data_IF_410532218812
#
_entry.id   IF_410532218812
#
_cell.length_a   1.000
_cell.length_b   1.000
_cell.length_c   1.000
_cell.angle_alpha   90.00
_cell.angle_beta   90.00
_cell.angle_gamma   90.00
#
_symmetry.space_group_name_H-M   'P 1'
#
loop_
_entity.id
_entity.type
_entity.pdbx_description
1 polymer ?
#
# COMPACT_ATOMS: atom_id res chain seq x y z
N UNK A 1 21.21 1.08 21.69
CA UNK A 1 21.12 1.79 20.73
C UNK A 1 21.39 1.49 19.19
N UNK A 2 22.11 0.13 18.70
CA UNK A 2 21.79 -0.59 17.59
C UNK A 2 20.23 -1.04 16.98
N UNK A 3 19.66 -1.01 17.98
CA UNK A 3 18.09 -1.36 17.47
C UNK A 3 17.41 -0.18 17.36
N UNK A 4 17.80 0.64 17.80
CA UNK A 4 17.08 2.67 17.72
C UNK A 4 17.68 2.86 16.36
N UNK A 5 18.80 2.43 15.99
CA UNK A 5 19.34 3.27 14.64
C UNK A 5 18.59 2.19 13.43
N UNK A 6 18.68 0.81 13.72
CA UNK A 6 18.12 0.42 12.24
C UNK A 6 16.09 0.39 12.52
N UNK A 7 15.84 0.80 13.41
CA UNK A 7 14.68 1.66 13.39
C UNK A 7 14.00 2.78 12.73
N UNK A 8 15.16 3.65 13.31
CA UNK A 8 14.98 4.70 12.76
C UNK A 8 15.43 4.91 11.09
N UNK A 9 16.43 4.33 10.61
CA UNK A 9 16.51 3.71 8.97
C UNK A 9 15.54 3.14 8.13
N UNK A 10 14.56 2.19 9.10
CA UNK A 10 13.41 1.61 8.42
C UNK A 10 12.37 2.86 8.22
N UNK A 11 11.93 3.66 9.68
CA UNK A 11 10.86 4.81 9.80
C UNK A 11 11.61 5.98 8.80
N UNK A 12 12.81 5.99 8.25
CA UNK A 12 13.57 7.25 7.01
C UNK A 12 13.11 6.47 5.60
N UNK A 13 13.25 5.21 5.47
CA UNK A 13 13.20 4.66 4.30
C UNK A 13 11.49 4.57 4.01
N UNK A 14 10.50 4.20 5.20
CA UNK A 14 9.05 4.40 5.16
C UNK A 14 8.93 6.05 4.29
N UNK A 15 8.91 7.05 5.25
CA UNK A 15 8.97 8.11 4.81
C UNK A 15 9.62 8.39 3.38
N UNK A 16 11.03 8.18 2.52
CA UNK A 16 11.55 8.32 1.47
C UNK A 16 10.57 7.72 0.54
N UNK A 17 10.38 6.49 1.31
CA UNK A 17 8.94 5.74 -0.42
C UNK A 17 7.85 6.67 -0.30
N UNK A 18 7.25 7.32 0.47
CA UNK A 18 6.34 8.09 0.82
C UNK A 18 5.92 8.99 0.15
N UNK A 19 7.05 9.99 0.40
CA UNK A 19 7.50 10.96 -0.56
C UNK A 19 7.77 10.76 -1.70
N UNK A 20 8.61 9.58 -2.34
CA UNK A 20 8.79 9.46 -3.87
C UNK A 20 8.07 8.89 -4.37
N UNK A 21 6.27 8.76 -3.84
CA UNK A 21 5.19 7.77 -4.43
C UNK A 21 4.49 9.02 -5.00
N UNK A 22 4.83 10.11 -3.72
CA UNK A 22 3.79 11.44 -4.01
C UNK A 22 4.38 11.89 -4.66
N UNK A 23 6.03 12.22 -5.28
CA UNK A 23 6.22 13.37 -6.20
C UNK A 23 6.18 12.69 -7.57
N UNK A 24 6.02 10.85 -7.48
CA UNK A 24 5.87 10.51 -8.70
C UNK A 24 4.56 10.50 -9.32
N UNK A 25 3.46 10.41 -8.53
CA UNK A 25 2.04 11.12 -8.43
C UNK A 25 1.80 12.44 -9.09
N UNK A 26 2.79 13.11 -8.63
CA UNK A 26 2.83 14.97 -8.90
C UNK A 26 3.04 14.98 -10.38
N UNK A 27 4.25 14.11 -10.61
CA UNK A 27 4.81 13.69 -12.19
C UNK A 27 4.34 14.04 -12.88
N UNK A 28 2.94 12.48 -12.85
CA UNK A 28 2.54 11.74 -13.92
C UNK A 28 1.14 12.69 -13.87
N UNK A 29 0.48 13.57 -13.02
CA UNK A 29 -0.67 13.94 -12.93
C UNK A 29 -1.35 14.76 -14.00
N UNK A 30 -0.53 15.09 -14.92
CA UNK A 30 -1.29 15.55 -16.71
C UNK A 30 -0.79 17.32 -16.60
N UNK A 31 0.06 17.78 -17.96
CA UNK A 31 0.11 18.72 -17.91
C UNK A 31 -0.28 20.67 -17.46
N UNK A 32 -1.12 20.45 -16.67
CA UNK A 32 -1.36 21.84 -15.96
C UNK A 32 -0.21 22.12 -15.29
N UNK A 33 0.68 21.68 -14.52
CA UNK A 33 1.26 21.50 -14.17
C UNK A 33 3.30 21.47 -14.45
N UNK A 34 3.16 21.49 -15.63
CA UNK A 34 3.70 21.12 -16.67
C UNK A 34 4.20 22.69 -17.63
N UNK A 35 3.66 23.30 -18.00
CA UNK A 35 3.50 24.45 -18.43
C UNK A 35 4.51 25.28 -17.73
N UNK A 36 4.99 24.92 -16.18
CA UNK A 36 5.57 25.94 -15.67
C UNK A 36 7.00 25.98 -14.99
N UNK A 37 7.45 24.32 -14.94
CA UNK A 37 8.71 24.17 -14.78
C UNK A 37 9.55 23.14 -15.62
N UNK A 38 9.15 21.95 -16.05
CA UNK A 38 10.32 21.05 -16.47
C UNK A 38 9.64 20.48 -17.72
N UNK A 39 10.25 19.82 -18.83
CA UNK A 39 10.07 18.96 -19.88
C UNK A 39 9.25 18.20 -19.52
N UNK A 40 8.16 17.42 -20.22
CA UNK A 40 7.86 16.17 -20.64
C UNK A 40 8.92 15.40 -20.26
N UNK A 41 9.75 15.30 -20.85
CA UNK A 41 10.86 14.41 -20.79
C UNK A 41 12.03 14.47 -19.16
N UNK A 42 12.45 15.29 -18.74
CA UNK A 42 12.43 15.40 -17.33
C UNK A 42 11.33 15.21 -16.54
N UNK A 43 10.28 15.00 -16.53
CA UNK A 43 9.58 14.48 -15.63
C UNK A 43 9.51 13.45 -15.46
N UNK A 44 9.63 12.53 -16.74
CA UNK A 44 9.85 11.32 -16.80
C UNK A 44 10.88 10.27 -16.37
N UNK A 45 12.34 11.17 -16.78
CA UNK A 45 13.74 10.92 -16.03
C UNK A 45 13.56 10.83 -14.60
N UNK A 46 13.03 12.02 -14.20
CA UNK A 46 12.73 12.79 -12.54
C UNK A 46 11.79 11.31 -11.96
N UNK A 47 10.50 10.41 -12.42
CA UNK A 47 9.95 9.49 -12.55
C UNK A 47 10.54 8.49 -12.24
N UNK A 48 11.25 7.85 -13.08
CA UNK A 48 12.08 7.14 -13.40
C UNK A 48 13.65 7.00 -12.19
N UNK A 49 13.92 8.19 -11.80
CA UNK A 49 14.66 8.19 -10.71
C UNK A 49 14.19 8.05 -9.60
N UNK A 50 12.89 8.73 -9.17
CA UNK A 50 12.15 8.12 -7.78
C UNK A 50 12.08 6.61 -7.83
N UNK A 51 11.59 6.24 -8.70
CA UNK A 51 11.29 4.37 -9.08
C UNK A 51 12.19 3.54 -8.56
N UNK A 52 13.78 4.09 -8.93
CA UNK A 52 14.86 3.09 -8.91
C UNK A 52 15.27 3.74 -7.69
N UNK A 53 15.12 4.31 -6.71
CA UNK A 53 15.54 4.97 -5.43
C UNK A 53 14.60 3.95 -4.53
N UNK A 54 13.42 4.36 -4.88
CA UNK A 54 12.56 3.61 -4.08
C UNK A 54 12.39 2.26 -3.67
N UNK A 55 12.36 1.67 -5.16
CA UNK A 55 12.66 0.10 -5.24
C UNK A 55 14.51 -0.48 -4.84
N UNK A 56 15.13 0.19 -4.19
CA UNK A 56 16.39 0.05 -3.73
C UNK A 56 16.10 0.53 -1.98
N UNK A 57 15.26 1.08 -1.52
CA UNK A 57 14.53 1.28 -0.07
C UNK A 57 14.56 -0.21 0.53
N UNK A 58 15.16 -0.24 2.10
CA UNK A 58 15.21 -1.29 2.69
C UNK A 58 13.40 -1.58 2.90
N UNK A 59 13.14 -2.54 2.83
CA UNK A 59 11.56 -3.25 2.76
C UNK A 59 10.50 -2.23 4.21
N UNK A 60 10.23 -1.57 3.72
CA UNK A 60 9.41 -0.93 4.45
C UNK A 60 8.52 -1.62 5.42
N UNK A 61 8.21 -2.72 4.83
CA UNK A 61 6.85 -3.87 5.81
C UNK A 61 8.15 -4.91 6.95
N UNK A 62 8.24 -4.36 8.02
CA UNK A 62 8.92 -4.91 8.99
C UNK A 62 9.59 -6.43 8.14
N UNK A 63 11.18 -6.49 7.98
CA UNK A 63 11.57 -7.71 7.52
C UNK A 63 11.05 -8.70 8.73
N UNK A 64 10.74 -10.24 7.98
CA UNK A 64 10.25 -11.23 9.29
C UNK A 64 11.62 -11.53 9.76
N UNK A 65 11.25 -11.81 10.94
CA UNK A 65 12.80 -12.42 11.53
C UNK A 65 13.25 -12.92 11.10
N UNK A 66 15.06 -13.00 10.60
CA UNK A 66 15.61 -13.76 9.38
C UNK A 66 15.64 -14.74 10.18
N UNK A 67 15.22 -16.23 9.88
CA UNK A 67 15.10 -17.24 10.22
C UNK A 67 16.56 -17.66 10.22
N UNK A 68 17.82 -17.68 11.23
CA UNK A 68 18.88 -18.14 11.05
C UNK A 68 18.75 -19.59 10.06
N UNK A 69 19.53 -19.65 8.82
CA UNK A 69 19.81 -20.33 7.55
C UNK A 69 20.04 -21.71 8.65
N UNK A 70 19.66 -22.71 8.11
CA UNK A 70 19.32 -23.86 9.20
C UNK A 70 20.84 -24.86 9.03
N UNK A 71 22.03 -24.34 8.35
CA UNK A 71 23.45 -24.23 8.03
C UNK A 71 24.30 -23.94 8.85
N UNK A 72 23.76 -22.89 9.72
CA UNK A 72 24.47 -22.27 11.35
C UNK A 72 25.92 -21.04 11.26
N UNK A 73 25.81 -20.88 9.88
CA UNK A 73 27.27 -20.06 9.36
C UNK A 73 27.10 -18.60 10.15
N UNK A 74 27.67 -18.26 10.40
CA UNK A 74 27.47 -16.49 11.00
C UNK A 74 27.34 -15.82 10.06
N UNK A 75 26.34 -14.67 9.71
CA UNK A 75 26.36 -13.92 8.43
C UNK A 75 27.50 -13.02 8.10
N UNK A 76 27.81 -13.20 7.18
CA UNK A 76 28.42 -12.12 6.59
C UNK A 76 28.99 -10.84 7.24
N UNK A 77 30.26 -10.34 6.96
CA UNK A 77 30.06 -8.76 7.94
C UNK A 77 29.52 -7.67 6.78
N UNK A 78 28.97 -7.78 5.64
CA UNK A 78 28.25 -7.27 4.36
C UNK A 78 26.39 -7.62 5.44
N UNK A 79 26.34 -8.95 5.50
CA UNK A 79 24.69 -8.82 5.53
C UNK A 79 24.71 -8.79 7.76
N UNK A 80 25.51 -8.38 8.21
CA UNK A 80 25.79 -7.74 9.46
C UNK A 80 25.73 -6.44 9.35
N UNK A 81 26.42 -5.52 8.43
CA UNK A 81 26.38 -3.92 8.33
C UNK A 81 24.58 -3.79 7.97
N UNK A 82 24.26 -4.24 7.25
CA UNK A 82 22.55 -4.34 6.60
C UNK A 82 21.63 -4.49 8.24
N UNK A 83 21.91 -5.06 8.74
CA UNK A 83 20.69 -5.80 9.57
C UNK A 83 21.17 -4.43 11.01
N UNK A 84 22.44 -4.38 11.00
CA UNK A 84 22.27 -3.28 11.67
C UNK A 84 22.14 -1.98 11.46
N UNK A 85 22.70 -1.50 10.36
CA UNK A 85 21.88 -0.36 9.63
C UNK A 85 21.23 -0.28 8.03
N UNK A 86 20.01 -0.77 7.72
CA UNK A 86 19.38 -1.23 7.17
C UNK A 86 19.62 0.04 5.44
N UNK A 87 19.59 1.04 5.67
CA UNK A 87 19.72 2.03 4.95
C UNK A 87 21.42 1.94 4.41
N UNK A 88 22.39 1.38 4.61
CA UNK A 88 23.82 1.20 4.18
C UNK A 88 23.85 0.78 2.68
N UNK A 89 22.88 -0.12 2.69
CA UNK A 89 23.21 -0.40 1.18
C UNK A 89 23.13 1.14 0.06
N UNK A 90 21.82 1.12 0.03
CA UNK A 90 20.77 2.46 -0.43
C UNK A 90 21.77 3.51 -0.60
N UNK A 91 22.39 3.70 0.86
CA UNK A 91 23.36 5.33 0.89
C UNK A 91 24.06 4.99 0.33
N UNK A 92 24.94 3.99 0.73
CA UNK A 92 26.53 3.54 0.02
C UNK A 92 26.34 3.26 -1.84
N UNK A 93 25.00 3.14 -1.79
CA UNK A 93 25.22 3.18 -4.06
C UNK A 93 24.59 4.04 -4.23
N UNK A 94 23.66 5.00 -3.36
CA UNK A 94 23.14 5.82 -4.27
C UNK A 94 23.91 7.09 -4.74
N UNK A 95 23.69 7.93 -5.96
CA UNK A 95 24.85 9.10 -6.49
C UNK A 95 24.16 10.21 -5.49
N UNK A 96 25.16 11.28 -5.68
CA UNK A 96 25.31 12.29 -5.06
C UNK A 96 24.09 13.16 -5.09
N UNK A 97 23.01 12.84 -6.45
CA UNK A 97 21.83 13.39 -6.66
C UNK A 97 20.78 12.57 -5.35
N UNK A 98 20.71 11.06 -5.89
CA UNK A 98 19.82 10.65 -4.58
C UNK A 98 20.32 10.72 -3.45
N UNK A 99 21.22 10.97 -3.02
CA UNK A 99 21.68 11.24 -1.62
C UNK A 99 21.17 12.94 -1.13
N UNK A 100 21.60 13.67 -2.31
CA UNK A 100 20.93 15.26 -1.58
C UNK A 100 19.56 15.08 -1.78
N UNK A 101 18.92 14.26 -2.50
CA UNK A 101 17.19 14.32 -2.38
C UNK A 101 16.69 13.43 -1.24
N UNK A 102 17.57 12.77 -0.55
CA UNK A 102 16.96 11.96 0.62
C UNK A 102 17.27 13.09 1.80
N UNK A 103 18.41 13.55 1.80
CA UNK A 103 18.64 14.39 3.19
C UNK A 103 17.99 15.53 2.98
N UNK A 104 16.97 16.09 1.86
CA UNK A 104 16.49 17.06 1.80
C UNK A 104 14.92 16.66 2.22
N UNK A 105 14.55 15.74 1.63
CA UNK A 105 13.10 15.27 2.70
C UNK A 105 13.42 14.67 4.35
N UNK A 106 14.46 14.11 4.53
CA UNK A 106 14.52 14.10 5.77
C UNK A 106 14.56 15.45 6.99
N UNK A 107 15.20 16.78 6.09
CA UNK A 107 15.35 17.58 7.14
C UNK A 107 14.04 18.21 7.08
N UNK A 108 13.15 18.34 5.90
CA UNK A 108 11.65 18.79 5.38
C UNK A 108 11.18 18.21 6.92
N UNK A 109 10.74 16.60 7.35
CA UNK A 109 10.35 15.94 7.92
C UNK A 109 10.63 16.23 9.48
N UNK A 110 11.35 17.09 9.46
CA UNK A 110 12.07 17.33 10.87
C UNK A 110 13.02 16.57 11.48
N UNK A 111 13.28 15.16 10.68
CA UNK A 111 14.13 14.09 11.23
C UNK A 111 15.54 14.56 11.43
N UNK A 112 16.16 14.08 12.79
CA UNK A 112 17.72 14.14 12.88
C UNK A 112 17.70 12.29 12.17
N UNK A 113 18.43 12.30 11.36
CA UNK A 113 19.32 11.07 11.25
C UNK A 113 20.50 11.34 10.46
N UNK A 114 21.29 10.32 11.23
CA UNK A 114 22.77 10.50 10.46
C UNK A 114 23.18 9.36 9.80
N UNK A 115 23.60 9.81 8.18
CA UNK A 115 24.02 8.93 7.38
C UNK A 115 24.79 7.37 7.69
N UNK A 116 24.41 6.33 7.39
CA UNK A 116 25.34 5.29 7.22
C UNK A 116 26.92 4.89 7.13
N UNK A 117 27.77 4.83 8.24
CA UNK A 117 29.00 4.46 7.57
C UNK A 117 29.44 3.83 5.93
N UNK A 118 30.36 3.94 5.42
CA UNK A 118 30.73 2.99 4.34
C UNK A 118 30.90 1.73 4.77
N UNK A 119 30.42 0.97 3.78
CA UNK A 119 30.07 -0.42 3.51
C UNK A 119 31.85 -0.81 3.60
N UNK A 120 32.00 -2.01 4.60
CA UNK A 120 33.38 -2.44 4.54
C UNK A 120 33.34 -3.06 3.23
N UNK A 121 34.61 -2.61 3.04
CA UNK A 121 35.53 -2.94 1.23
C UNK A 121 35.17 -4.77 0.95
N UNK A 122 34.73 -5.16 0.23
CA UNK A 122 34.67 -6.59 -0.52
C UNK A 122 36.25 -6.89 -0.65
N UNK A 123 36.64 -7.54 0.60
CA UNK A 123 38.20 -8.10 0.16
C UNK A 123 37.78 -9.12 -1.05
N UNK A 124 38.75 -7.79 -1.99
CA UNK A 124 38.72 -8.56 -3.52
C UNK A 124 40.74 -9.56 -3.22
N UNK A 125 40.94 -9.18 -2.33
CA UNK A 125 42.14 -10.05 -2.30
C UNK A 125 41.83 -11.50 -1.90
N UNK A 126 42.54 -12.56 -2.31
CA UNK A 126 41.84 -13.60 -2.45
C UNK A 126 42.79 -13.95 -1.15
N UNK A 127 42.01 -14.54 -0.29
CA UNK A 127 42.86 -14.97 1.50
C UNK A 127 44.36 -15.41 0.60
N UNK A 128 45.17 -15.04 1.58
CA UNK A 128 46.51 -15.49 1.61
C UNK A 128 46.40 -16.98 1.96
N UNK A 129 47.06 -17.74 0.57
CA UNK A 129 47.04 -19.24 0.80
C UNK A 129 47.68 -19.88 2.01
N UNK A 130 47.74 -19.66 3.13
CA UNK A 130 47.86 -20.25 4.53
C UNK A 130 48.23 -21.87 3.95
N UNK A 131 49.19 -22.73 3.94
CA UNK A 131 49.75 -23.84 4.03
C UNK A 131 49.13 -24.63 5.11
N UNK A 132 47.84 -25.63 4.37
CA UNK A 132 47.03 -26.23 5.24
C UNK A 132 47.95 -26.73 5.74
N UNK A 133 47.80 -26.98 7.34
CA UNK A 133 48.23 -27.40 8.39
C UNK A 133 47.00 -28.26 9.25
N UNK A 134 47.28 -29.44 8.32
CA UNK A 134 46.40 -30.84 9.47
C UNK A 134 46.39 -30.79 10.71
N UNK A 135 45.64 -29.89 11.29
CA UNK A 135 45.52 -30.50 12.94
C UNK A 135 44.32 -31.04 12.92
N UNK A 136 44.41 -32.21 13.04
CA UNK A 136 43.25 -33.04 14.40
C UNK A 136 43.10 -32.95 15.76
N UNK A 137 41.96 -32.83 16.31
CA UNK A 137 41.22 -33.54 17.66
C UNK A 137 41.61 -31.67 18.06
N UNK A 138 40.38 -30.99 19.20
CA UNK A 138 39.49 -32.03 19.79
C UNK A 138 38.09 -31.72 20.37
N UNK A 139 36.83 -32.68 19.97
CA UNK A 139 35.59 -32.27 20.39
C UNK A 139 35.58 -31.61 22.12
N UNK A 140 35.59 -29.93 22.24
CA UNK A 140 35.12 -29.98 23.79
C UNK A 140 33.59 -29.76 23.71
N UNK A 141 32.46 -30.49 24.60
CA UNK A 141 30.73 -30.40 24.83
C UNK A 141 30.70 -29.05 25.44
N UNK A 142 30.14 -27.79 25.63
CA UNK A 142 29.34 -27.20 26.82
C UNK A 142 28.06 -27.33 26.76
N UNK A 143 27.04 -26.92 27.61
CA UNK A 143 25.81 -26.87 27.55
C UNK A 143 25.54 -25.70 27.30
N UNK A 144 24.32 -25.12 26.87
CA UNK A 144 23.48 -24.30 25.95
C UNK A 144 22.06 -23.98 27.08
N UNK A 145 22.09 -22.61 27.91
CA UNK A 145 21.05 -22.61 28.81
C UNK A 145 20.33 -21.01 28.05
N UNK A 146 19.12 -21.33 27.95
CA UNK A 146 18.55 -20.43 27.23
C UNK A 146 17.27 -19.93 28.50
N UNK A 147 17.32 -19.05 29.06
CA UNK A 147 16.24 -18.13 29.47
C UNK A 147 15.79 -17.42 28.89
N UNK A 148 13.91 -17.22 28.70
CA UNK A 148 13.28 -16.35 27.87
C UNK A 148 12.61 -14.99 28.99
N UNK A 149 12.41 -13.97 27.98
CA UNK A 149 11.30 -13.07 28.61
C UNK A 149 11.79 -11.73 28.03
N UNK A 150 10.56 -10.85 27.72
CA UNK A 150 11.03 -9.18 27.19
C UNK A 150 9.90 -9.22 25.80
N UNK A 151 8.66 -9.21 26.33
CA UNK A 151 7.47 -8.19 25.85
C UNK A 151 7.78 -7.00 25.76
N UNK A 152 7.91 -6.53 24.53
CA UNK A 152 7.26 -4.44 24.90
C UNK A 152 6.01 -4.55 23.23
N UNK A 153 5.05 -4.12 23.47
CA UNK A 153 3.94 -3.62 22.79
C UNK A 153 4.46 -2.04 22.70
N UNK A 154 4.14 -1.99 21.64
CA UNK A 154 4.60 -0.53 20.57
C UNK A 154 3.81 -0.15 19.84
N UNK A 155 2.78 0.46 19.94
CA UNK A 155 1.79 0.83 18.81
C UNK A 155 2.23 1.93 17.84
N UNK A 156 2.48 1.97 16.21
CA UNK A 156 2.61 1.87 15.03
C UNK A 156 1.60 2.62 14.09
N UNK A 157 1.20 3.54 13.90
CA UNK A 157 0.55 3.78 12.54
C UNK A 157 1.29 3.49 11.15
N UNK A 158 0.42 2.55 10.52
CA UNK A 158 1.35 2.29 9.43
C UNK A 158 0.09 2.88 8.23
N UNK A 159 0.43 3.52 7.33
CA UNK A 159 -0.17 3.87 5.85
C UNK A 159 -0.09 2.20 5.46
N UNK A 160 -1.54 1.96 4.57
CA UNK A 160 -2.07 0.88 4.23
C UNK A 160 -1.60 0.44 2.57
N UNK A 161 -0.17 0.27 2.33
CA UNK A 161 0.55 -0.57 1.29
C UNK A 161 -0.71 -1.78 0.70
N UNK A 162 -0.99 -2.52 -0.54
CA UNK A 162 -1.46 -3.44 -0.63
C UNK A 162 -0.25 -4.45 -0.48
N UNK A 163 -0.63 -5.29 0.94
CA UNK A 163 0.21 -6.13 0.85
C UNK A 163 0.64 -7.48 -0.25
N UNK A 164 1.70 -7.71 -0.80
CA UNK A 164 1.58 -8.79 -1.71
C UNK A 164 1.55 -9.83 -1.41
N UNK A 165 0.43 -10.64 -1.34
CA UNK A 165 0.80 -12.05 -0.74
C UNK A 165 -0.48 -12.83 -1.71
N UNK A 166 0.13 -13.17 -2.56
CA UNK A 166 -0.46 -14.17 -3.68
C UNK A 166 -1.16 -15.56 -2.86
N UNK A 167 -2.30 -15.78 -3.13
CA UNK A 167 -2.49 -16.82 -3.10
C UNK A 167 -4.41 -17.51 -2.00
N UNK A 168 -4.46 -16.36 -1.60
CA UNK A 168 -5.28 -16.56 -0.57
C UNK A 168 -7.11 -15.15 -0.76
N UNK A 169 -7.95 -15.34 -1.54
CA UNK A 169 -8.93 -14.18 -1.51
C UNK A 169 -9.05 -14.04 0.01
N UNK A 170 -9.03 -14.72 0.98
CA UNK A 170 -9.56 -14.09 2.63
C UNK A 170 -8.72 -13.12 3.03
N UNK A 171 -9.54 -11.94 3.19
CA UNK A 171 -9.01 -10.68 3.87
C UNK A 171 -8.55 -11.07 5.08
N UNK A 172 -7.42 -11.10 5.20
CA UNK A 172 -6.22 -11.43 6.43
C UNK A 172 -6.56 -9.92 7.46
N UNK A 173 -6.94 -10.56 8.80
CA UNK A 173 -7.12 -9.72 9.93
C UNK A 173 -5.83 -9.27 10.24
N UNK A 174 -5.52 -7.60 10.60
CA UNK A 174 -4.15 -7.38 11.29
C UNK A 174 -3.99 -7.74 12.22
N UNK A 175 -3.08 -7.60 12.92
CA UNK A 175 -2.83 -8.11 14.28
C UNK A 175 -3.66 -6.90 15.58
N UNK A 176 -4.32 -8.08 16.53
CA UNK A 176 -5.29 -7.11 17.12
C UNK A 176 -6.74 -7.75 16.84
N UNK A 177 -7.15 -7.45 15.68
CA UNK A 177 -8.55 -7.87 15.13
C UNK A 177 -8.99 -8.73 15.11
N UNK A 178 -10.29 -9.03 15.31
CA UNK A 178 -11.09 -10.24 14.79
C UNK A 178 -11.12 -10.90 13.03
N UNK A 179 -10.82 -11.92 12.75
CA UNK A 179 -10.91 -12.11 11.22
C UNK A 179 -12.41 -11.72 10.81
N UNK A 180 -12.99 -11.16 9.54
CA UNK A 180 -13.88 -11.18 8.84
C UNK A 180 -14.61 -12.19 8.99
N UNK A 181 -16.29 -12.44 9.21
CA UNK A 181 -16.57 -13.93 9.03
C UNK A 181 -16.68 -14.63 7.62
N UNK A 182 -16.39 -16.00 7.32
CA UNK A 182 -16.46 -16.20 5.96
C UNK A 182 -17.43 -16.01 5.06
N UNK A 183 -18.80 -15.47 4.96
CA UNK A 183 -19.35 -15.06 4.13
C UNK A 183 -18.47 -13.52 3.38
N UNK A 184 -17.45 -12.51 3.76
CA UNK A 184 -16.77 -12.03 3.40
C UNK A 184 -15.62 -12.19 2.36
N UNK A 185 -15.36 -13.34 2.48
CA UNK A 185 -13.96 -14.14 2.02
C UNK A 185 -14.54 -14.54 -0.01
N UNK A 186 -15.66 -14.01 -0.20
CA UNK A 186 -16.45 -13.84 -1.34
C UNK A 186 -16.90 -12.87 -2.27
N UNK A 187 -16.37 -12.91 -3.60
CA UNK A 187 -16.45 -12.36 -4.50
C UNK A 187 -17.84 -11.98 -5.42
N UNK A 188 -18.43 -10.67 -5.21
CA UNK A 188 -20.12 -10.67 -5.26
C UNK A 188 -19.60 -10.35 -6.88
N UNK A 189 -20.63 -10.57 -7.64
CA UNK A 189 -21.21 -10.23 -8.86
C UNK A 189 -22.37 -9.28 -9.39
N UNK A 190 -22.51 -7.39 -9.45
CA UNK A 190 -23.43 -7.11 -9.39
C UNK A 190 -23.65 -6.42 -10.70
N UNK A 191 -24.81 -6.33 -10.88
CA UNK A 191 -25.45 -4.97 -11.94
C UNK A 191 -25.11 -4.06 -11.26
N UNK A 192 -24.94 -2.52 -12.59
CA UNK A 192 -25.22 -1.14 -12.10
C UNK A 192 -26.47 -1.03 -11.28
N UNK A 193 -27.53 -1.43 -11.22
CA UNK A 193 -28.62 -1.20 -10.54
C UNK A 193 -27.82 -1.82 -8.76
N UNK A 194 -27.67 -2.59 -8.90
CA UNK A 194 -27.53 -3.20 -7.14
C UNK A 194 -25.97 -2.25 -7.08
N UNK A 195 -25.14 -1.68 -7.42
CA UNK A 195 -24.02 -1.22 -7.09
C UNK A 195 -24.19 0.14 -6.95
N UNK A 196 -25.46 1.08 -7.57
CA UNK A 196 -25.80 2.02 -7.35
C UNK A 196 -27.00 2.31 -6.38
N UNK A 197 -27.56 1.17 -5.69
CA UNK A 197 -28.73 0.75 -4.82
C UNK A 197 -27.01 1.04 -3.41
N UNK A 198 -26.26 0.25 -3.12
CA UNK A 198 -25.06 0.12 -2.55
C UNK A 198 -24.88 1.85 -2.26
N UNK A 199 -24.39 2.44 -2.78
CA UNK A 199 -23.77 3.41 -2.89
C UNK A 199 -25.25 4.78 -2.06
N UNK A 200 -26.10 4.21 -2.39
CA UNK A 200 -27.82 5.24 -1.89
C UNK A 200 -28.19 4.50 -0.75
N UNK A 201 -27.50 3.30 -0.06
CA UNK A 201 -27.46 2.94 1.19
C UNK A 201 -26.37 3.11 2.30
N UNK A 202 -25.51 3.38 1.86
CA UNK A 202 -24.34 3.76 2.17
C UNK A 202 -24.63 5.20 2.91
N UNK A 203 -24.96 6.01 1.89
CA UNK A 203 -25.38 7.80 1.59
C UNK A 203 -26.28 7.51 3.19
N UNK A 204 -27.53 6.96 3.01
CA UNK A 204 -28.89 7.06 3.73
C UNK A 204 -28.27 6.82 5.15
N UNK A 205 -27.41 5.95 5.41
CA UNK A 205 -27.01 5.13 6.22
C UNK A 205 -25.72 6.13 7.27
N UNK A 206 -25.51 7.43 6.52
CA UNK A 206 -24.25 7.86 6.74
C UNK A 206 -22.90 7.17 6.94
N UNK A 207 -22.75 5.76 6.32
CA UNK A 207 -21.82 5.07 6.70
C UNK A 207 -20.14 5.36 6.03
N UNK A 208 -20.17 6.40 5.76
CA UNK A 208 -19.14 7.27 4.83
C UNK A 208 -18.44 6.55 3.67
N UNK A 209 -17.83 6.83 3.13
CA UNK A 209 -17.14 6.16 1.85
C UNK A 209 -18.60 6.08 0.55
N UNK A 210 -19.45 6.90 0.66
CA UNK A 210 -20.30 7.11 -0.41
C UNK A 210 -20.00 7.81 -1.71
N UNK A 211 -19.55 7.45 -2.72
CA UNK A 211 -19.79 8.88 -3.55
C UNK A 211 -21.54 8.57 -4.07
N UNK A 212 -21.36 9.36 -4.99
CA UNK A 212 -23.03 9.64 -5.65
C UNK A 212 -23.93 8.55 -6.42
N UNK A 213 -24.26 8.49 -6.10
CA UNK A 213 -25.15 7.02 -6.64
C UNK A 213 -25.78 7.77 -7.96
N UNK A 214 -25.95 8.91 -8.23
CA UNK A 214 -26.69 9.90 -9.38
C UNK A 214 -25.21 10.06 -10.59
N UNK A 215 -23.95 9.99 -9.87
CA UNK A 215 -22.93 10.17 -10.57
C UNK A 215 -23.05 9.02 -11.06
N UNK A 216 -22.61 7.94 -10.24
CA UNK A 216 -22.06 6.33 -10.93
C UNK A 216 -23.31 6.15 -11.85
N UNK A 217 -24.52 5.77 -11.50
CA UNK A 217 -25.89 6.16 -12.93
C UNK A 217 -25.17 6.03 -13.77
N UNK A 218 -24.98 7.64 -14.25
CA UNK A 218 -24.33 7.90 -15.37
C UNK A 218 -23.41 7.86 -16.02
N UNK A 219 -22.26 7.21 -15.06
CA UNK A 219 -21.26 7.03 -15.61
C UNK A 219 -20.54 5.22 -15.56
N UNK A 220 -21.60 4.14 -15.69
CA UNK A 220 -21.05 3.26 -15.12
C UNK A 220 -21.66 2.70 -16.85
N UNK A 221 -21.10 1.56 -17.02
CA UNK A 221 -21.51 1.25 -18.39
C UNK A 221 -22.69 0.27 -18.23
N UNK A 222 -23.83 0.50 -18.93
CA UNK A 222 -25.08 -0.19 -18.26
C UNK A 222 -24.94 -1.86 -19.14
N UNK A 223 -25.63 -2.60 -18.13
CA UNK A 223 -25.94 -3.72 -18.53
C UNK A 223 -24.48 -4.73 -18.30
N UNK A 224 -23.76 -4.15 -17.61
CA UNK A 224 -22.50 -4.71 -17.14
C UNK A 224 -22.15 -5.37 -16.00
N UNK A 225 -21.40 -6.12 -15.60
CA UNK A 225 -20.88 -7.03 -14.30
C UNK A 225 -19.94 -6.06 -13.40
N UNK A 226 -20.27 -5.57 -12.42
CA UNK A 226 -19.49 -5.28 -11.77
C UNK A 226 -19.43 -5.89 -10.35
N UNK A 227 -18.08 -5.73 -9.86
CA UNK A 227 -17.39 -6.90 -8.54
C UNK A 227 -16.98 -6.12 -7.28
N UNK A 228 -17.59 -6.51 -6.17
CA UNK A 228 -17.60 -6.01 -5.11
C UNK A 228 -17.06 -7.31 -3.81
N UNK A 229 -15.77 -6.36 -3.43
CA UNK A 229 -14.96 -7.00 -2.77
C UNK A 229 -14.72 -6.83 -1.04
N UNK A 230 -14.83 -7.05 -0.15
CA UNK A 230 -14.53 -6.58 1.38
C UNK A 230 -13.16 -6.42 1.34
N UNK A 231 -12.57 -5.57 1.56
CA UNK A 231 -11.22 -5.05 1.03
C UNK A 231 -10.49 -3.76 2.73
N UNK A 232 -11.33 -4.26 3.92
CA UNK A 232 -10.78 -3.02 4.96
C UNK A 232 -10.05 -2.80 5.11
N UNK A 233 -9.32 -1.63 5.32
CA UNK A 233 -8.26 -0.41 5.74
C UNK A 233 -8.32 -0.96 7.39
N UNK A 234 -6.99 -1.19 7.86
CA UNK A 234 -7.02 -1.25 9.19
C UNK A 234 -7.52 -0.43 9.89
N UNK A 235 -7.84 0.72 9.59
CA UNK A 235 -8.45 1.98 10.51
C UNK A 235 -9.89 1.72 10.46
N UNK A 236 -10.38 1.15 9.32
CA UNK A 236 -11.86 0.76 8.61
C UNK A 236 -12.27 -0.65 9.20
N UNK A 237 -11.33 -1.16 10.25
CA UNK A 237 -11.85 -2.84 10.54
C UNK A 237 -12.88 -2.57 11.11
N UNK A 238 -13.92 -3.53 11.17
CA UNK A 238 -15.34 -3.94 11.94
C UNK A 238 -14.66 -3.84 13.39
N UNK A 239 -15.52 -3.31 14.24
CA UNK A 239 -15.27 -3.30 15.80
C UNK A 239 -13.94 -1.72 16.20
N UNK A 240 -13.58 -1.12 15.32
CA UNK A 240 -13.33 0.28 15.62
C UNK A 240 -14.00 1.14 16.16
N UNK A 241 -13.19 1.81 16.52
CA UNK A 241 -14.10 3.76 16.70
C UNK A 241 -14.54 4.46 15.23
N UNK A 242 -16.11 4.69 15.46
CA UNK A 242 -16.05 5.24 14.32
C UNK A 242 -16.13 6.86 13.94
N UNK A 243 -15.44 7.37 15.08
CA UNK A 243 -15.21 8.95 15.67
C UNK A 243 -16.44 9.41 15.74
N UNK A 244 -17.58 8.72 16.22
CA UNK A 244 -18.66 9.58 17.01
C UNK A 244 -19.38 8.65 17.54
N UNK A 245 -17.89 8.33 18.34
CA UNK A 245 -18.20 7.46 19.78
C UNK A 245 -19.02 6.31 19.13
N UNK A 246 -19.28 5.29 18.31
CA UNK A 246 -19.59 4.10 18.27
C UNK A 246 -18.73 3.47 17.87
N UNK A 247 -19.05 2.31 17.42
CA UNK A 247 -17.86 1.03 16.52
C UNK A 247 -18.26 1.24 14.83
N UNK A 248 -17.54 1.00 14.20
CA UNK A 248 -17.70 0.70 13.01
C UNK A 248 -18.41 -1.02 12.85
N UNK A 249 -19.59 -1.20 12.06
CA UNK A 249 -20.30 -2.20 11.93
C UNK A 249 -20.90 -2.70 10.47
N UNK A 250 -19.90 -1.87 9.73
CA UNK A 250 -19.73 -1.91 8.39
C UNK A 250 -18.32 -2.42 7.51
N UNK A 251 -18.77 -2.61 6.62
CA UNK A 251 -17.85 -3.62 5.50
C UNK A 251 -17.15 -2.50 4.52
N UNK A 252 -15.88 -2.04 4.65
CA UNK A 252 -15.31 -0.71 3.36
C UNK A 252 -14.93 -2.19 2.20
N UNK A 253 -16.00 -1.89 1.62
CA UNK A 253 -15.54 -2.49 0.16
C UNK A 253 -14.99 -2.09 -1.17
N UNK A 254 -14.21 -2.85 -1.77
CA UNK A 254 -13.64 -2.14 -3.05
C UNK A 254 -14.54 -2.49 -4.18
N UNK A 255 -14.85 -1.71 -5.26
CA UNK A 255 -15.09 -2.25 -6.22
C UNK A 255 -14.41 -2.07 -7.40
N UNK A 256 -14.67 -2.91 -8.70
CA UNK A 256 -14.43 -3.10 -9.83
C UNK A 256 -15.62 -3.02 -10.56
N UNK A 257 -15.23 -1.41 -11.33
CA UNK A 257 -16.48 -0.82 -11.87
C UNK A 257 -15.53 -0.93 -13.12
N UNK A 258 -16.78 -1.11 -14.50
CA UNK A 258 -16.88 -0.83 -15.51
C UNK A 258 -17.55 0.85 -16.01
N UNK A 259 -16.47 1.76 -16.85
CA UNK A 259 -17.11 2.75 -16.71
C UNK A 259 -18.00 3.02 -18.45
N UNK A 260 -19.05 3.35 -18.54
CA UNK A 260 -19.26 3.62 -19.65
C UNK A 260 -18.32 4.29 -21.20
N UNK A 261 -17.22 3.93 -21.00
CA UNK A 261 -16.38 4.01 -21.97
C UNK A 261 -15.49 2.93 -22.34
N UNK A 262 -16.00 1.80 -21.51
CA UNK A 262 -15.23 0.72 -21.43
C UNK A 262 -13.95 0.63 -20.16
N UNK A 263 -13.35 1.69 -20.01
CA UNK A 263 -12.80 2.15 -18.94
C UNK A 263 -12.69 1.06 -17.25
N UNK A 264 -11.63 0.09 -16.61
CA UNK A 264 -12.32 -0.12 -15.51
C UNK A 264 -11.37 0.51 -14.35
N UNK A 265 -12.26 0.84 -13.49
CA UNK A 265 -11.85 1.77 -12.29
C UNK A 265 -12.04 1.33 -10.80
N UNK A 266 -11.21 1.23 -9.81
CA UNK A 266 -11.51 0.87 -8.70
C UNK A 266 -12.40 2.23 -8.01
N UNK A 267 -13.52 1.76 -7.00
CA UNK A 267 -14.41 2.48 -6.08
C UNK A 267 -14.21 1.80 -4.55
N UNK A 268 -14.71 2.72 -3.50
CA UNK A 268 -15.06 2.23 -2.55
C UNK A 268 -16.13 2.57 -1.97
N UNK A 269 -16.87 1.83 -1.23
CA UNK A 269 -18.15 1.64 -0.63
C UNK A 269 -18.32 0.78 0.73
N UNK A 270 -19.04 1.52 1.72
CA UNK A 270 -19.29 0.85 2.62
C UNK A 270 -20.54 0.50 2.76
N UNK A 271 -20.71 -1.25 2.94
CA UNK A 271 -21.57 -1.97 3.27
C UNK A 271 -22.05 -3.00 4.40
N UNK A 272 -22.84 -2.93 5.07
CA UNK A 272 -23.22 -3.85 6.19
C UNK A 272 -23.19 -5.07 6.22
N UNK A 273 -23.24 -5.84 6.76
CA UNK A 273 -22.68 -7.53 6.71
C UNK A 273 -23.78 -8.39 6.01
N UNK A 274 -25.15 -7.96 6.69
CA UNK A 274 -26.25 -8.40 6.42
C UNK A 274 -26.72 -7.93 4.99
N UNK A 275 -26.72 -6.79 4.41
CA UNK A 275 -26.62 -6.50 2.77
C UNK A 275 -25.74 -7.31 2.25
N UNK A 276 -24.32 -7.39 2.84
CA UNK A 276 -23.12 -8.08 1.72
C UNK A 276 -23.60 -9.49 1.89
N UNK A 277 -23.82 -10.15 2.92
CA UNK A 277 -24.31 -11.83 3.26
C UNK A 277 -25.69 -12.04 1.96
N UNK A 278 -26.70 -10.91 2.00
CA UNK A 278 -27.72 -11.07 0.69
C UNK A 278 -27.65 -10.87 -0.43
N UNK A 279 -26.19 -10.60 -1.04
CA UNK A 279 -26.08 -10.42 -2.32
C UNK A 279 -25.30 -11.60 -3.02
N UNK A 280 -25.84 -11.69 -4.09
CA UNK A 280 -25.96 -13.03 -4.72
C UNK A 280 -24.08 -13.72 -4.83
N UNK A 281 -24.06 -14.85 -4.74
CA UNK A 281 -22.90 -15.46 -5.08
C UNK A 281 -22.14 -16.82 -5.91
N UNK A 282 -22.52 -16.29 -7.10
CA UNK A 282 -22.76 -17.11 -7.84
C UNK A 282 -21.15 -17.59 -8.67
N UNK A 283 -20.16 -16.38 -8.46
CA UNK A 283 -18.71 -16.40 -8.90
C UNK A 283 -18.12 -18.00 -8.20
N UNK A 284 -18.02 -18.73 -9.44
CA UNK A 284 -16.60 -20.06 -9.06
C UNK A 284 -15.25 -19.25 -8.79
N UNK A 285 -14.82 -19.93 -7.63
CA UNK A 285 -13.85 -20.11 -7.10
C UNK A 285 -12.44 -19.36 -7.84
N UNK A 286 -12.31 -20.27 -8.86
CA UNK A 286 -11.16 -19.96 -9.65
C UNK A 286 -11.10 -18.37 -10.44
N UNK A 287 -12.87 -17.87 -10.84
CA UNK A 287 -13.06 -16.54 -11.08
C UNK A 287 -12.61 -15.56 -10.65
N UNK A 288 -13.02 -15.92 -8.73
CA UNK A 288 -13.21 -15.14 -8.03
C UNK A 288 -11.61 -14.82 -7.62
N UNK A 289 -10.19 -15.92 -7.30
CA UNK A 289 -8.84 -15.64 -7.43
C UNK A 289 -8.67 -14.58 -8.09
N UNK A 290 -9.08 -15.10 -9.72
CA UNK A 290 -8.39 -13.80 -10.54
C UNK A 290 -8.52 -12.47 -10.68
N UNK A 291 -10.16 -12.38 -9.72
CA UNK A 291 -10.53 -11.47 -10.12
C UNK A 291 -10.40 -10.36 -8.76
N UNK A 292 -9.97 -11.10 -7.87
CA UNK A 292 -9.14 -10.26 -6.38
C UNK A 292 -7.89 -9.40 -6.65
N UNK A 293 -7.12 -10.29 -7.50
CA UNK A 293 -6.01 -9.60 -7.96
C UNK A 293 -6.13 -8.51 -9.22
N UNK A 294 -6.94 -8.50 -9.68
CA UNK A 294 -7.62 -7.52 -10.69
C UNK A 294 -8.05 -6.36 -10.37
N UNK A 295 -8.62 -6.27 -8.91
CA UNK A 295 -9.45 -5.13 -8.20
C UNK A 295 -8.53 -4.85 -7.65
N UNK A 296 -7.65 -5.62 -6.89
CA UNK A 296 -6.39 -4.38 -6.02
C UNK A 296 -5.05 -4.27 -7.08
N UNK A 297 -5.31 -4.46 -8.21
CA UNK A 297 -4.71 -3.93 -9.13
C UNK A 297 -4.21 -3.02 -10.28
N UNK A 298 -6.07 -2.61 -9.76
CA UNK A 298 -6.65 -1.41 -10.49
C UNK A 298 -6.44 0.00 -9.72
N UNK A 299 -5.22 0.91 -10.04
CA UNK A 299 -4.62 2.12 -9.61
C UNK A 299 -5.19 3.01 -9.83
N UNK A 300 -6.12 3.01 -11.19
CA UNK A 300 -7.26 4.59 -11.31
C UNK A 300 -8.73 4.25 -10.21
N UNK A 301 -8.77 5.09 -10.09
CA UNK A 301 -9.92 5.12 -8.75
C UNK A 301 -11.19 6.05 -9.91
N UNK A 302 -12.33 6.09 -9.06
CA UNK A 302 -13.48 6.38 -9.38
C UNK A 302 -13.23 8.48 -9.95
N UNK A 303 -12.79 8.69 -8.26
CA UNK A 303 -12.35 9.93 -8.71
C UNK A 303 -11.13 10.61 -9.43
N UNK A 304 -10.23 9.96 -10.08
CA UNK A 304 -9.16 9.84 -11.24
C UNK A 304 -9.45 10.18 -12.48
N UNK A 305 -10.68 8.92 -12.40
CA UNK A 305 -11.39 8.77 -13.58
C UNK A 305 -11.80 10.00 -14.37
N UNK A 306 -13.36 10.33 -12.83
CA UNK A 306 -14.04 11.70 -13.19
C UNK A 306 -13.31 13.12 -13.29
N UNK A 307 -12.10 13.18 -12.19
CA UNK A 307 -11.19 14.69 -12.86
C UNK A 307 -11.27 14.69 -14.64
N UNK A 308 -10.50 13.27 -14.81
CA UNK A 308 -10.01 13.08 -16.18
C UNK A 308 -10.97 13.61 -16.98
N UNK A 309 -12.53 12.83 -16.79
CA UNK A 309 -13.58 13.30 -18.04
C UNK A 309 -14.16 14.50 -17.50
N UNK A 310 -14.02 14.92 -16.69
CA UNK A 310 -15.03 16.44 -16.78
C UNK A 310 -15.24 17.03 -17.09
N UNK A 311 -14.32 17.35 -18.31
CA UNK A 311 -14.21 18.70 -19.11
C UNK A 311 -15.10 17.31 -21.03
N UNK A 312 -15.19 16.18 -20.32
CA UNK A 312 -15.85 15.44 -21.81
C UNK A 312 -17.56 15.09 -21.04
N UNK A 313 -17.60 14.97 -20.37
CA UNK A 313 -18.90 15.13 -19.70
C UNK A 313 -19.83 16.15 -19.71
N UNK A 314 -20.23 16.75 -20.85
CA UNK A 314 -21.20 17.27 -20.86
C UNK A 314 -22.67 16.34 -20.74
N UNK A 315 -23.61 17.04 -20.25
CA UNK A 315 -24.95 16.63 -19.83
C UNK A 315 -25.43 15.49 -20.96
N UNK A 316 -25.12 16.09 -22.74
CA UNK A 316 -25.68 15.24 -23.71
C UNK A 316 -24.88 14.07 -24.32
N UNK A 317 -23.61 13.87 -23.41
CA UNK A 317 -22.69 12.74 -23.19
C UNK A 317 -22.89 11.84 -22.36
N UNK A 318 -22.64 12.13 -20.72
CA UNK A 318 -22.98 11.28 -20.00
C UNK A 318 -24.14 11.04 -19.43
N UNK A 319 -25.36 12.33 -19.77
CA UNK A 319 -26.65 12.45 -19.03
C UNK A 319 -26.17 12.54 -17.43
N UNK A 320 -25.37 12.95 -17.11
CA UNK A 320 -25.47 13.59 -15.77
C UNK A 320 -25.72 15.38 -15.80
N UNK A 321 -26.68 15.27 -14.90
CA UNK A 321 -27.11 16.48 -14.39
C UNK A 321 -26.39 17.24 -12.62
N UNK A 322 -25.31 17.97 -12.91
CA UNK A 322 -24.95 17.70 -11.18
C UNK A 322 -26.52 18.01 -10.71
N UNK A 323 -26.03 18.05 -9.08
CA UNK A 323 -27.27 18.12 -8.29
C UNK A 323 -26.94 19.53 -8.05
N UNK A 324 -28.18 20.54 -7.98
CA UNK A 324 -27.80 22.15 -7.56
C UNK A 324 -27.28 21.54 -6.12
N UNK A 325 -26.03 22.32 -6.05
CA UNK A 325 -25.85 22.22 -4.62
C UNK A 325 -26.39 23.31 -3.56
N UNK A 326 -27.24 22.93 -3.04
CA UNK A 326 -27.87 23.76 -2.13
C UNK A 326 -27.52 24.94 -0.91
N UNK A 327 -26.05 24.20 -1.01
CA UNK A 327 -24.97 25.07 -0.30
C UNK A 327 -24.52 26.29 -1.34
N UNK A 328 -25.11 26.94 -2.71
CA UNK A 328 -24.69 27.64 -3.48
C UNK A 328 -24.93 28.97 -2.72
N UNK A 329 -24.50 30.09 -1.86
CA UNK A 329 -24.92 31.39 -1.45
C UNK A 329 -25.72 31.78 -2.51
N UNK A 330 -27.05 32.57 -2.26
CA UNK A 330 -27.88 33.03 -3.05
C UNK A 330 -27.15 34.08 -3.68
N UNK A 331 -26.96 34.31 -4.75
CA UNK A 331 -26.50 35.27 -6.03
C UNK A 331 -27.38 36.60 -5.96
N UNK A 332 -26.74 37.71 -4.60
CA UNK A 332 -27.49 38.69 -4.47
C UNK A 332 -27.17 39.54 -5.70
#
# INVERSE_FOLDING_TARGET
MRSQEAELDRDIAALLAARAFTEIRHLAGGAQHVARAKSPDEALDHIRFLADLSHNLPGVARSRPRKPSRGGKSPGSFDQAMAERPMSWVWNTAGPEARAWMLRHIEQAGRLWTPPPPLPASRTEPPPRTPHRTLTQLQRVLPRDRHRQGSSHETHLTCCHPSPHLGGTSVRAPAGHQPLPPAANVLKALDTEAICALHDEARRLRLGLSGSAAWLQAHLAPDTVHYLLPDPAHYYWPGNPDGRGGKIDWWQCTTLLQMYNGEQVSGLVAVRPDTFTALPSTLPRKAQLRLVHRVRSIERDTYLWGRDHEAECAPQLCGYVPEANDNAPPTT
#
